data_IF_875739920162
#
_entry.id   IF_875739920162
#
_cell.length_a   1.000
_cell.length_b   1.000
_cell.length_c   1.000
_cell.angle_alpha   90.00
_cell.angle_beta   90.00
_cell.angle_gamma   90.00
#
_symmetry.space_group_name_H-M   'P 1'
#
loop_
_entity.id
_entity.type
_entity.pdbx_description
1 polymer ?
#
# COMPACT_ATOMS: atom_id res chain seq x y z
N UNK A 1 -5.45 -24.24 -2.55
CA UNK A 1 -5.91 -23.34 -1.23
C UNK A 1 -5.24 -22.27 -1.53
N UNK A 2 -6.50 -21.02 -1.93
CA UNK A 2 -5.19 -19.96 -1.85
C UNK A 2 -4.77 -19.47 -0.71
N UNK A 3 -3.24 -19.19 -0.54
CA UNK A 3 -3.09 -18.86 0.91
C UNK A 3 -3.66 -17.63 1.32
N UNK A 4 -3.65 -17.04 2.61
CA UNK A 4 -4.25 -15.98 3.17
C UNK A 4 -2.89 -14.65 2.83
N UNK A 5 -2.98 -13.69 2.83
CA UNK A 5 -2.32 -13.01 2.85
C UNK A 5 -1.80 -12.43 4.29
N UNK A 6 -0.83 -12.68 5.17
CA UNK A 6 -0.39 -12.01 6.27
C UNK A 6 0.40 -10.89 6.32
N UNK A 7 1.29 -10.64 5.61
CA UNK A 7 2.05 -8.72 5.70
C UNK A 7 2.18 -8.14 4.09
N UNK A 8 1.25 -7.27 4.97
CA UNK A 8 0.77 -5.95 4.02
C UNK A 8 2.05 -4.70 3.78
N UNK A 9 2.43 -4.64 2.65
CA UNK A 9 3.35 -3.30 2.28
C UNK A 9 2.41 -2.36 1.66
N UNK A 10 2.64 -0.89 2.46
CA UNK A 10 1.51 0.36 1.78
C UNK A 10 2.43 1.14 1.80
N UNK A 11 2.30 1.38 0.48
CA UNK A 11 3.28 2.59 -0.57
C UNK A 11 2.24 3.54 -0.68
N UNK A 12 2.92 5.34 -0.47
CA UNK A 12 1.91 6.24 -0.42
C UNK A 12 2.51 7.83 -1.55
N UNK A 13 1.51 7.82 -2.48
CA UNK A 13 2.79 9.63 -3.26
C UNK A 13 3.19 10.03 -2.51
N UNK A 14 4.70 10.39 -2.52
CA UNK A 14 5.69 10.89 -1.83
C UNK A 14 5.18 12.56 -1.79
N UNK A 15 4.15 12.90 -2.67
CA UNK A 15 4.14 14.41 -2.74
C UNK A 15 2.49 15.03 -2.86
N UNK A 16 1.59 14.21 -2.16
CA UNK A 16 0.38 14.61 -2.10
C UNK A 16 -0.12 15.29 -0.78
N UNK A 17 -0.53 16.15 -0.59
CA UNK A 17 -0.61 16.86 0.62
C UNK A 17 -2.34 16.04 1.08
N UNK A 18 -2.29 15.13 2.85
CA UNK A 18 -3.23 14.64 3.03
C UNK A 18 -3.32 13.31 2.95
N UNK A 19 -2.26 13.01 2.40
CA UNK A 19 -2.12 11.36 1.92
C UNK A 19 -2.11 10.75 3.69
N UNK A 20 -1.32 10.91 4.59
CA UNK A 20 -0.96 10.83 5.98
C UNK A 20 -1.92 9.69 6.36
N UNK A 21 -3.45 10.84 6.67
CA UNK A 21 -4.38 10.03 7.42
C UNK A 21 -4.73 8.61 6.67
N UNK A 22 -4.99 8.89 5.81
CA UNK A 22 -5.45 7.84 4.95
C UNK A 22 -4.83 6.56 4.98
N UNK A 23 -3.40 7.14 4.56
CA UNK A 23 -2.52 5.55 4.94
C UNK A 23 -2.55 4.72 6.40
N UNK A 24 -2.42 6.12 7.01
CA UNK A 24 -2.49 5.39 9.21
C UNK A 24 -4.29 4.70 8.94
N UNK A 25 -5.03 5.37 8.34
CA UNK A 25 -6.61 4.28 8.49
C UNK A 25 -6.57 3.51 7.72
N UNK A 26 -5.99 3.25 6.54
CA UNK A 26 -5.75 1.77 5.98
C UNK A 26 -4.83 0.91 6.56
N UNK A 27 -3.78 1.42 7.34
CA UNK A 27 -2.77 0.75 7.87
C UNK A 27 -3.52 -0.47 9.25
N UNK A 28 -4.24 1.04 9.93
CA UNK A 28 -4.77 0.36 10.92
C UNK A 28 -5.98 -0.18 10.77
N UNK A 29 -6.46 -0.06 10.06
CA UNK A 29 -7.75 -1.28 9.42
C UNK A 29 -6.98 -2.38 9.20
N UNK A 30 -5.64 -2.59 8.20
CA UNK A 30 -4.99 -3.75 8.21
C UNK A 30 -5.26 -4.59 9.44
N UNK A 31 -4.27 -3.94 10.22
CA UNK A 31 -3.97 -4.08 11.27
C UNK A 31 -5.31 -5.05 12.62
N UNK A 32 -6.17 -4.34 11.89
CA UNK A 32 -7.54 -5.00 12.68
C UNK A 32 -8.09 -6.09 12.21
N UNK A 33 -7.62 -6.27 11.30
CA UNK A 33 -7.65 -7.57 10.09
C UNK A 33 -6.96 -8.74 10.61
N UNK A 34 -5.82 -9.03 11.48
CA UNK A 34 -4.78 -9.69 11.85
C UNK A 34 -3.57 -9.78 11.03
N UNK A 35 -3.40 -8.79 10.25
CA UNK A 35 -2.32 -8.57 9.46
C UNK A 35 -1.49 -7.48 9.50
N UNK A 36 0.13 -8.11 9.14
CA UNK A 36 1.25 -7.52 9.50
C UNK A 36 1.34 -6.29 8.61
N UNK A 37 2.01 -5.10 8.81
CA UNK A 37 1.95 -3.87 8.02
C UNK A 37 3.46 -3.25 8.13
N UNK A 38 3.65 -2.91 6.96
CA UNK A 38 4.88 -2.51 6.94
C UNK A 38 5.00 -1.37 5.78
N UNK A 39 5.59 -0.24 6.00
CA UNK A 39 5.07 1.33 4.82
C UNK A 39 7.16 1.02 3.50
N UNK A 40 6.36 1.56 3.13
CA UNK A 40 7.65 1.53 1.84
C UNK A 40 8.70 2.92 2.38
N UNK A 41 9.69 3.41 2.65
CA UNK A 41 10.74 3.94 3.34
C UNK A 41 10.17 5.40 2.90
N UNK A 42 10.36 5.87 1.63
CA UNK A 42 10.31 6.88 1.68
C UNK A 42 9.06 7.51 1.43
N UNK A 43 7.55 6.61 2.04
CA UNK A 43 6.51 7.08 2.18
C UNK A 43 6.14 7.49 3.19
N UNK A 44 7.17 6.25 4.84
CA UNK A 44 6.97 6.85 6.21
C UNK A 44 7.61 7.97 6.89
N UNK A 45 8.88 8.45 5.73
CA UNK A 45 9.54 9.37 5.54
C UNK A 45 8.52 10.93 5.67
N UNK A 46 7.82 10.63 3.96
CA UNK A 46 7.36 11.86 3.93
C UNK A 46 5.83 11.77 4.60
N UNK A 47 5.76 11.17 5.04
CA UNK A 47 4.27 10.97 6.14
C UNK A 47 4.92 11.01 7.37
N UNK A 48 5.58 11.03 8.20
CA UNK A 48 5.80 11.12 9.73
C UNK A 48 5.73 9.44 10.26
N UNK A 49 5.16 8.46 9.70
CA UNK A 49 4.14 7.16 10.10
C UNK A 49 5.50 6.57 10.79
N UNK A 50 5.43 6.56 12.35
CA UNK A 50 6.22 5.80 12.61
C UNK A 50 5.92 4.53 14.07
N UNK A 51 4.76 4.05 13.46
CA UNK A 51 4.06 2.73 13.96
C UNK A 51 4.47 1.50 13.44
N UNK A 52 4.95 2.10 12.33
CA UNK A 52 4.89 0.55 11.26
C UNK A 52 6.69 0.42 11.59
N UNK A 53 7.04 -0.81 10.39
CA UNK A 53 8.09 -0.96 9.97
C UNK A 53 8.30 0.23 8.62
N UNK A 54 9.40 0.66 8.69
CA UNK A 54 10.13 1.50 7.31
C UNK A 54 10.73 0.53 6.47
N UNK A 55 10.48 0.20 5.43
CA UNK A 55 11.59 -1.02 4.35
C UNK A 55 11.80 -0.40 2.98
N UNK A 56 13.09 -0.62 2.89
CA UNK A 56 12.79 -0.59 1.21
C UNK A 56 11.89 -1.49 0.40
N UNK A 57 12.29 -1.05 -0.83
CA UNK A 57 11.07 -1.65 -1.93
C UNK A 57 11.73 -3.67 -1.84
N UNK A 58 13.18 -3.92 -1.87
CA UNK A 58 13.79 -5.13 -2.06
C UNK A 58 13.54 -5.39 -0.75
N UNK A 59 13.12 -5.02 0.71
CA UNK A 59 13.08 -5.65 1.79
C UNK A 59 11.70 -6.01 2.07
N UNK A 60 10.50 -4.97 1.11
CA UNK A 60 9.37 -5.13 1.40
C UNK A 60 8.81 -6.79 0.13
N UNK A 61 9.61 -6.66 -0.92
CA UNK A 61 9.73 -7.30 -1.48
C UNK A 61 10.08 -8.74 -1.20
N UNK A 62 10.56 -8.70 -0.02
CA UNK A 62 10.86 -10.19 0.75
C UNK A 62 9.77 -10.63 1.96
N UNK A 63 9.57 -9.62 2.20
CA UNK A 63 8.77 -10.05 3.58
C UNK A 63 7.56 -9.67 3.50
N UNK A 64 7.12 -9.34 2.50
CA UNK A 64 5.57 -9.00 2.39
C UNK A 64 4.98 -10.10 0.82
N UNK A 65 3.54 -10.28 1.51
CA UNK A 65 2.75 -10.79 0.30
C UNK A 65 1.78 -10.14 -0.41
N UNK A 66 1.61 -8.90 0.15
CA UNK A 66 0.31 -8.17 -0.30
C UNK A 66 1.12 -6.66 -0.50
N UNK A 67 0.53 -5.78 -1.55
CA UNK A 67 1.35 -4.64 -1.43
C UNK A 67 -0.41 -3.83 -1.91
N UNK A 68 -0.67 -2.82 -1.23
CA UNK A 68 -1.26 -1.81 -0.86
C UNK A 68 -0.73 -0.30 -1.41
N UNK A 69 -0.92 -0.06 -3.01
CA UNK A 69 -0.42 1.47 -3.11
C UNK A 69 -1.86 2.48 -3.41
N UNK A 70 -1.49 3.39 -2.86
CA UNK A 70 -2.20 4.49 -3.06
C UNK A 70 -1.49 5.78 -3.23
N UNK A 71 -2.45 5.97 -4.48
CA UNK A 71 -1.58 6.84 -5.59
C UNK A 71 -2.60 6.67 -7.17
N UNK A 72 -1.60 7.37 -8.11
CA UNK A 72 -2.37 7.19 -9.77
C UNK A 72 -1.33 6.30 -10.19
N UNK A 73 -1.26 5.97 -11.22
CA UNK A 73 -0.66 5.17 -12.35
C UNK A 73 0.68 5.16 -12.19
N UNK A 74 1.26 5.73 -12.02
CA UNK A 74 2.73 6.93 -11.94
C UNK A 74 3.17 5.90 -10.79
N UNK A 75 2.40 6.24 -9.51
CA UNK A 75 3.05 5.29 -8.42
C UNK A 75 3.01 3.73 -8.63
N UNK A 76 2.15 3.44 -8.70
CA UNK A 76 0.99 2.07 -9.33
C UNK A 76 2.53 1.13 -10.36
N UNK A 77 2.72 2.14 -11.60
CA UNK A 77 4.01 1.37 -12.10
C UNK A 77 5.01 1.29 -12.00
N UNK A 78 5.60 2.49 -11.05
CA UNK A 78 6.67 2.35 -10.35
C UNK A 78 7.32 1.64 -9.21
N UNK A 79 6.42 1.49 -8.52
CA UNK A 79 6.17 0.04 -7.46
C UNK A 79 5.84 -1.08 -8.13
N UNK A 80 5.18 -1.33 -8.97
CA UNK A 80 5.44 -2.72 -9.71
C UNK A 80 6.09 -3.00 -10.41
N UNK A 81 7.20 -2.45 -10.90
CA UNK A 81 8.46 -2.89 -11.62
C UNK A 81 9.19 -3.54 -10.34
N UNK A 82 9.58 -2.98 -9.37
CA UNK A 82 10.16 -3.47 -8.09
C UNK A 82 9.59 -4.36 -7.70
N UNK A 83 8.02 -4.85 -7.55
CA UNK A 83 7.52 -6.08 -6.93
C UNK A 83 7.27 -7.19 -7.85
N UNK A 84 7.54 -6.70 -9.35
CA UNK A 84 7.38 -7.85 -9.85
C UNK A 84 8.28 -8.89 -9.67
N UNK A 85 9.56 -8.45 -9.93
CA UNK A 85 10.80 -9.39 -9.10
C UNK A 85 10.29 -10.68 -8.16
N UNK A 86 9.43 -9.98 -7.68
CA UNK A 86 9.04 -10.86 -6.03
C UNK A 86 7.71 -11.35 -6.47
N UNK A 87 7.33 -11.05 -7.28
CA UNK A 87 5.97 -12.07 -7.46
C UNK A 87 4.71 -11.28 -6.73
N UNK A 88 4.44 -10.22 -5.94
CA UNK A 88 4.05 -9.70 -4.92
C UNK A 88 3.04 -9.31 -5.76
N UNK A 89 1.36 -9.45 -5.52
CA UNK A 89 0.18 -8.66 -5.94
C UNK A 89 0.23 -7.55 -5.54
N UNK A 90 -0.54 -6.53 -6.49
CA UNK A 90 -1.29 -5.21 -5.78
C UNK A 90 -2.14 -4.95 -5.94
N UNK A 91 -2.70 -3.88 -4.92
CA UNK A 91 -3.79 -3.50 -5.04
C UNK A 91 -3.61 -2.47 -4.84
N UNK A 92 -4.06 -1.11 -6.13
CA UNK A 92 -4.19 0.02 -6.56
C UNK A 92 -5.42 1.17 -5.92
N UNK A 93 -5.06 1.86 -5.27
CA UNK A 93 -6.10 2.62 -4.26
C UNK A 93 -5.99 4.66 -5.08
N UNK A 94 -6.89 4.67 -6.07
CA UNK A 94 -6.55 5.94 -6.48
C UNK A 94 -6.77 6.99 -5.48
N UNK A 95 -6.19 8.05 -5.11
CA UNK A 95 -6.13 9.37 -4.38
C UNK A 95 -7.01 10.26 -5.90
N UNK A 96 -7.70 10.38 -6.22
CA UNK A 96 -8.36 11.55 -7.11
C UNK A 96 -9.26 10.91 -8.40
N UNK A 97 -8.83 11.22 -9.13
CA UNK A 97 -9.77 10.89 -10.71
C UNK A 97 -9.79 9.69 -11.14
N UNK A 98 -10.36 9.05 -11.47
CA UNK A 98 -9.95 7.39 -11.33
C UNK A 98 -9.15 7.62 -12.60
N UNK A 99 -8.32 6.14 -12.12
CA UNK A 99 -7.00 5.88 -13.36
C UNK A 99 -7.39 4.45 -13.88
N UNK A 100 -6.12 4.59 -14.89
CA UNK A 100 -6.45 3.51 -15.61
C UNK A 100 -6.09 1.70 -14.64
N UNK A 101 -5.18 2.17 -14.24
CA UNK A 101 -4.58 0.62 -13.55
C UNK A 101 -4.63 0.86 -11.88
N UNK A 102 -5.23 1.86 -11.34
CA UNK A 102 -5.42 1.91 -10.04
C UNK A 102 -7.06 2.11 -9.74
N UNK A 103 -7.65 0.87 -9.29
CA UNK A 103 -9.05 0.19 -9.60
C UNK A 103 -9.99 0.83 -8.16
N UNK A 104 -9.62 0.95 -7.08
CA UNK A 104 -10.50 1.49 -6.07
C UNK A 104 -10.05 3.00 -5.91
N UNK A 105 -11.33 3.79 -5.38
CA UNK A 105 -11.70 5.12 -5.48
C UNK A 105 -11.20 5.22 -3.70
N UNK A 106 -10.36 6.29 -3.37
CA UNK A 106 -10.23 6.30 -1.85
C UNK A 106 -11.39 6.47 -1.12
N UNK A 107 -12.83 6.49 -1.37
CA UNK A 107 -13.78 6.65 -0.26
C UNK A 107 -14.13 5.14 -0.47
N UNK A 108 -13.95 4.01 -1.05
CA UNK A 108 -14.49 3.00 -1.21
C UNK A 108 -13.22 1.97 -0.45
N UNK A 109 -11.89 2.47 -0.48
CA UNK A 109 -10.79 1.01 0.10
C UNK A 109 -11.67 0.38 1.20
N UNK A 110 -12.51 0.95 2.09
CA UNK A 110 -12.85 0.12 3.45
C UNK A 110 -13.84 -1.26 3.17
N UNK A 111 -14.50 -1.22 2.00
CA UNK A 111 -15.27 -2.14 1.59
C UNK A 111 -14.79 -2.66 0.52
N UNK A 112 -13.54 -2.53 -0.29
CA UNK A 112 -13.54 -3.20 -1.12
C UNK A 112 -11.82 -4.20 -0.43
N UNK A 113 -11.01 -3.70 0.90
CA UNK A 113 -10.12 -4.56 1.27
C UNK A 113 -10.95 -5.20 2.89
N UNK A 114 -12.48 -5.21 2.47
CA UNK A 114 -13.01 -6.06 3.77
C UNK A 114 -13.03 -7.52 3.54
N UNK A 115 -13.23 -8.53 4.40
CA UNK A 115 -13.09 -10.08 4.37
C UNK A 115 -14.09 -10.57 3.36
#
# INVERSE_FOLDING_TARGET
MAERFRHVAIVGKHQAPGIRPVLEEIAQFLCSQGLDVSLEADTALNTGLTDYDALSNDELGRACDLAVVIGGDGTMLGFAREMARHGIPLVGINQGRLGFITDIPIERWRESLAP
#
